data_IF_023889742042
#
_entry.id   IF_023889742042
#
_cell.length_a   1.000
_cell.length_b   1.000
_cell.length_c   1.000
_cell.angle_alpha   90.00
_cell.angle_beta   90.00
_cell.angle_gamma   90.00
#
_symmetry.space_group_name_H-M   'P 1'
#
loop_
_entity.id
_entity.type
_entity.pdbx_description
1 polymer ?
#
# COMPACT_ATOMS: atom_id res chain seq x y z
N UNK A 1 -3.13 4.57 -0.42
CA UNK A 1 -4.59 4.18 0.31
C UNK A 1 -4.42 5.26 1.60
N UNK A 2 -5.45 5.60 1.66
CA UNK A 2 -4.94 7.34 2.87
C UNK A 2 -4.30 8.25 2.38
N UNK A 3 -4.95 9.22 2.35
CA UNK A 3 -4.47 10.74 1.51
C UNK A 3 -4.05 12.06 2.20
N UNK A 4 -4.86 11.84 3.29
CA UNK A 4 -5.20 12.72 4.53
C UNK A 4 -4.87 14.10 3.34
N UNK A 5 -4.02 15.07 3.66
CA UNK A 5 -3.71 16.56 3.17
C UNK A 5 -3.12 16.00 1.87
N UNK A 6 -2.62 15.12 1.28
CA UNK A 6 -2.23 14.65 -0.03
C UNK A 6 -0.42 15.05 -0.23
N UNK A 7 0.19 14.79 0.94
CA UNK A 7 2.11 14.87 1.26
C UNK A 7 2.10 13.99 -0.16
N UNK A 8 1.96 12.66 0.03
CA UNK A 8 2.68 11.56 -0.35
C UNK A 8 2.06 10.90 -1.78
N UNK A 9 0.61 11.32 -2.20
CA UNK A 9 0.17 11.44 -3.21
C UNK A 9 0.66 12.45 -4.13
N UNK A 10 1.04 13.36 -3.41
CA UNK A 10 1.59 14.96 -4.95
C UNK A 10 3.01 14.31 -4.81
N UNK A 11 3.80 13.79 -3.74
CA UNK A 11 5.02 13.14 -4.31
C UNK A 11 5.45 11.69 -4.99
N UNK A 12 4.12 11.41 -5.38
CA UNK A 12 4.01 10.03 -5.90
C UNK A 12 3.97 10.44 -7.62
N UNK A 13 2.59 12.09 -7.53
CA UNK A 13 2.59 12.25 -8.69
C UNK A 13 3.02 13.10 -9.50
N UNK A 14 4.02 13.81 -8.53
CA UNK A 14 5.47 14.62 -9.50
C UNK A 14 6.82 13.23 -9.93
N UNK A 15 6.41 12.08 -9.33
CA UNK A 15 7.52 11.25 -9.85
C UNK A 15 6.95 10.12 -11.04
N UNK A 16 5.54 10.70 -10.79
CA UNK A 16 4.83 9.53 -12.27
C UNK A 16 5.16 10.32 -13.59
N UNK A 17 5.36 9.76 -14.89
CA UNK A 17 5.00 10.00 -16.03
C UNK A 17 3.80 11.02 -16.48
N UNK A 18 3.83 11.61 -17.69
CA UNK A 18 3.04 12.27 -17.38
C UNK A 18 1.52 12.03 -17.94
N UNK A 19 1.92 10.52 -18.53
CA UNK A 19 0.72 9.55 -18.67
C UNK A 19 0.51 8.56 -17.23
N UNK A 20 0.98 9.02 -16.37
CA UNK A 20 0.65 7.94 -14.90
C UNK A 20 -0.61 8.57 -14.60
N UNK A 21 -1.20 7.29 -13.52
CA UNK A 21 -2.11 7.72 -12.72
C UNK A 21 -2.58 7.20 -11.57
N UNK A 22 -2.99 7.72 -10.33
CA UNK A 22 -3.26 7.54 -8.93
C UNK A 22 -4.96 7.41 -8.97
N UNK A 23 -5.26 5.89 -8.39
CA UNK A 23 -6.04 5.98 -7.48
C UNK A 23 -5.83 6.38 -6.04
N UNK A 24 -6.16 7.57 -5.53
CA UNK A 24 -6.13 7.98 -4.26
C UNK A 24 -7.41 7.43 -3.29
N UNK A 25 -7.42 6.94 -2.34
CA UNK A 25 -8.81 6.17 -1.30
C UNK A 25 -8.34 7.26 -0.05
N UNK A 26 -9.15 7.95 -0.21
CA UNK A 26 -9.67 8.31 1.88
C UNK A 26 -11.52 8.32 1.93
N UNK A 27 -11.19 8.57 3.47
CA UNK A 27 -12.88 8.77 3.90
C UNK A 27 -12.93 10.30 4.36
N UNK A 28 -11.81 10.99 4.25
CA UNK A 28 -12.23 12.15 4.87
C UNK A 28 -12.22 13.75 3.61
N UNK A 29 -13.55 13.99 3.33
CA UNK A 29 -13.86 15.40 2.53
C UNK A 29 -12.64 16.33 2.92
N UNK A 30 -12.95 16.52 4.03
CA UNK A 30 -12.35 18.08 4.90
C UNK A 30 -10.59 17.92 4.26
N UNK A 31 -10.27 16.63 4.96
CA UNK A 31 -8.68 17.01 4.38
C UNK A 31 -8.25 16.51 2.92
N UNK A 32 -9.17 15.73 1.86
CA UNK A 32 -8.60 15.66 0.96
C UNK A 32 -8.76 17.02 -0.07
N UNK A 33 -9.71 18.17 0.39
CA UNK A 33 -9.92 19.48 0.14
C UNK A 33 -8.55 19.86 -0.26
N UNK A 34 -8.21 19.84 1.12
CA UNK A 34 -6.38 20.43 1.04
C UNK A 34 -5.48 19.70 0.22
N UNK A 35 -5.72 18.01 -0.48
CA UNK A 35 -4.99 17.57 -0.95
C UNK A 35 -5.19 17.81 -2.41
N UNK A 36 -6.70 18.10 -2.73
CA UNK A 36 -6.77 18.77 -4.17
C UNK A 36 -6.31 20.26 -4.34
N UNK A 37 -6.38 20.87 -3.67
CA UNK A 37 -5.47 22.49 -3.92
C UNK A 37 -3.81 22.43 -4.18
N UNK A 38 -3.37 21.24 -3.55
CA UNK A 38 -2.13 21.19 -3.72
C UNK A 38 -1.72 20.45 -4.89
N UNK A 39 -2.73 19.21 -5.25
CA UNK A 39 -2.69 18.70 -6.60
C UNK A 39 -2.71 19.93 -8.08
N UNK A 40 -3.43 20.67 -7.42
CA UNK A 40 -3.98 21.30 -8.89
C UNK A 40 -2.80 22.85 -8.96
N UNK A 41 -2.18 23.51 -7.46
CA UNK A 41 -1.26 23.98 -7.64
C UNK A 41 0.13 23.72 -8.18
N UNK A 42 0.07 22.40 -7.99
CA UNK A 42 1.44 21.59 -8.69
C UNK A 42 1.66 21.40 -9.99
N UNK A 43 0.26 20.69 -10.47
CA UNK A 43 -0.33 20.81 -11.97
C UNK A 43 -0.40 19.42 -12.39
N UNK A 44 -0.76 18.83 -11.12
CA UNK A 44 -0.69 16.78 -11.01
C UNK A 44 -1.99 16.47 -10.88
N UNK A 45 -3.01 17.35 -10.87
CA UNK A 45 -4.16 16.96 -10.22
C UNK A 45 -5.14 15.93 -11.61
N UNK A 46 -4.80 16.06 -12.95
CA UNK A 46 -5.16 15.37 -13.71
C UNK A 46 -4.79 14.25 -13.97
N UNK A 47 -3.15 13.62 -13.28
CA UNK A 47 -2.92 12.38 -12.78
C UNK A 47 -3.57 11.18 -11.52
N UNK A 48 -4.65 12.44 -11.00
CA UNK A 48 -5.01 11.32 -9.82
C UNK A 48 -6.72 11.48 -9.78
N UNK A 49 -7.07 10.58 -9.63
CA UNK A 49 -8.65 9.98 -9.11
C UNK A 49 -8.40 9.90 -7.72
N UNK A 50 -8.93 10.71 -7.05
CA UNK A 50 -9.52 10.60 -5.67
C UNK A 50 -10.74 9.92 -5.60
N UNK A 51 -11.47 8.90 -4.82
CA UNK A 51 -12.32 7.91 -3.89
C UNK A 51 -12.08 8.30 -2.63
N UNK A 52 -13.70 8.85 -2.43
CA UNK A 52 -14.16 9.29 -1.56
C UNK A 52 -14.82 7.72 -0.71
N UNK A 53 -14.65 7.30 0.72
CA UNK A 53 -14.98 6.68 0.60
C UNK A 53 -14.43 5.29 1.58
N UNK A 54 -14.45 4.01 2.50
CA UNK A 54 -14.00 3.04 2.89
C UNK A 54 -13.04 2.61 1.46
N UNK A 55 -11.65 2.48 2.09
CA UNK A 55 -10.78 2.08 0.72
C UNK A 55 -10.97 0.92 0.53
N UNK A 56 -11.73 -0.37 1.03
CA UNK A 56 -11.65 -1.38 0.87
C UNK A 56 -12.67 -1.88 0.01
N UNK A 57 -13.70 -1.00 0.09
CA UNK A 57 -14.48 -1.00 -1.34
C UNK A 57 -14.28 -0.34 -2.28
N UNK A 58 -13.41 0.58 -2.44
CA UNK A 58 -12.42 0.82 -3.98
C UNK A 58 -11.70 -0.24 -4.56
N UNK A 59 -10.94 -1.08 -3.54
CA UNK A 59 -10.27 -2.32 -4.01
C UNK A 59 -10.92 -3.29 -4.26
N UNK A 60 -11.97 -3.30 -3.72
CA UNK A 60 -12.94 -4.65 -3.99
C UNK A 60 -13.63 -4.13 -5.55
N UNK A 61 -14.37 -3.13 -5.52
CA UNK A 61 -14.15 -2.39 -6.97
C UNK A 61 -13.17 -3.42 -7.96
N UNK A 62 -11.94 -2.43 -8.21
CA UNK A 62 -11.02 -2.48 -9.07
C UNK A 62 -10.94 -3.81 -8.90
N UNK A 63 -10.92 -4.93 -8.30
CA UNK A 63 -10.53 -6.27 -9.06
C UNK A 63 -11.90 -6.47 -9.27
N UNK A 64 -13.07 -6.31 -8.93
CA UNK A 64 -14.42 -6.85 -9.88
C UNK A 64 -14.03 -5.95 -10.97
N UNK A 65 -14.03 -5.15 -11.71
CA UNK A 65 -13.64 -4.45 -12.49
C UNK A 65 -12.75 -4.57 -13.48
N UNK A 66 -12.20 -5.98 -13.03
CA UNK A 66 -11.10 -6.57 -13.85
C UNK A 66 -9.21 -6.35 -14.07
N UNK A 67 -9.23 -5.04 -12.65
CA UNK A 67 -8.23 -4.25 -12.61
C UNK A 67 -6.91 -5.49 -11.95
N UNK A 68 -7.11 -6.81 -11.79
CA UNK A 68 -6.01 -7.79 -11.11
C UNK A 68 -4.55 -7.36 -12.24
N UNK A 69 -3.47 -7.18 -11.54
CA UNK A 69 -2.71 -7.01 -11.96
C UNK A 69 -2.07 -6.14 -12.50
N UNK A 70 -2.85 -5.14 -12.63
CA UNK A 70 -2.87 -3.51 -13.43
C UNK A 70 -2.07 -2.56 -12.90
N UNK A 71 -1.95 -2.40 -11.58
CA UNK A 71 -1.11 -1.69 -10.68
C UNK A 71 0.82 -1.93 -10.63
N UNK A 72 1.37 -1.15 -10.81
CA UNK A 72 2.83 -0.87 -10.57
C UNK A 72 3.29 -0.99 -9.34
N UNK A 73 2.61 -0.37 -8.20
CA UNK A 73 2.87 0.53 -6.74
C UNK A 73 1.77 0.36 -6.25
N UNK A 74 1.32 0.47 -5.17
CA UNK A 74 0.71 0.63 -4.13
C UNK A 74 1.63 1.19 -2.83
N UNK A 75 0.89 2.55 -2.14
CA UNK A 75 0.89 2.64 -0.77
C UNK A 75 -0.18 2.96 0.10
N UNK A 76 0.46 2.16 1.45
CA UNK A 76 -1.01 1.90 2.55
C UNK A 76 -0.17 2.48 3.55
N UNK A 77 -0.89 3.74 3.88
CA UNK A 77 -0.63 4.62 4.94
C UNK A 77 -2.12 4.89 5.37
N UNK A 78 -3.01 4.29 5.75
CA UNK A 78 -4.64 4.15 6.68
C UNK A 78 -5.02 3.74 8.28
N UNK A 79 -5.93 3.59 8.40
CA UNK A 79 -6.18 3.01 9.87
C UNK A 79 -5.45 1.31 9.90
N UNK A 80 -4.75 1.12 10.96
CA UNK A 80 -3.94 -0.02 10.89
C UNK A 80 -4.27 -1.75 11.23
N UNK A 81 -5.97 -1.23 11.62
CA UNK A 81 -6.59 -2.73 12.05
C UNK A 81 -6.83 -3.32 10.34
N UNK A 82 -6.49 -2.35 9.35
CA UNK A 82 -7.41 -3.17 8.40
C UNK A 82 -6.06 -3.26 7.20
N UNK A 83 -4.83 -2.93 7.57
CA UNK A 83 -3.04 -2.96 6.58
C UNK A 83 -3.77 -4.50 6.08
N UNK A 84 -4.09 -5.69 6.77
CA UNK A 84 -3.76 -6.99 5.92
C UNK A 84 -4.95 -7.08 5.56
N UNK A 85 -6.35 -6.61 5.29
CA UNK A 85 -6.93 -6.69 4.30
C UNK A 85 -6.98 -6.00 2.95
N UNK A 86 -6.45 -4.29 3.12
CA UNK A 86 -5.57 -3.77 2.64
C UNK A 86 -4.45 -4.60 1.45
N UNK A 87 -3.44 -5.02 2.25
CA UNK A 87 -2.40 -5.70 2.04
C UNK A 87 -2.57 -6.80 0.43
N UNK A 88 -3.50 -8.09 1.07
CA UNK A 88 -4.48 -9.03 0.35
C UNK A 88 -5.33 -8.40 -1.41
N UNK A 89 -6.07 -7.26 -0.92
CA UNK A 89 -6.05 -6.50 -2.13
C UNK A 89 -5.19 -5.69 -2.98
N UNK A 90 -4.52 -5.11 -2.48
CA UNK A 90 -3.53 -4.61 -3.21
C UNK A 90 -2.34 -6.27 -3.91
N UNK A 91 -1.87 -7.22 -3.25
CA UNK A 91 -1.60 -8.04 -3.56
C UNK A 91 -2.22 -9.10 -4.77
N UNK A 92 -3.28 -8.00 -4.76
CA UNK A 92 -4.31 -9.20 -6.27
C UNK A 92 -4.13 -8.08 -7.53
N UNK A 93 -4.49 -6.69 -7.18
CA UNK A 93 -4.31 -5.57 -8.17
C UNK A 93 -2.69 -5.08 -8.63
N UNK A 94 -1.90 -5.10 -7.87
CA UNK A 94 -0.26 -5.18 -8.36
C UNK A 94 0.38 -6.32 -9.12
N UNK A 95 0.79 -5.98 -10.49
CA UNK A 95 1.40 -6.86 -11.23
C UNK A 95 2.47 -7.74 -10.60
N UNK A 96 2.73 -8.83 -11.13
CA UNK A 96 4.48 -9.58 -10.76
C UNK A 96 4.98 -8.72 -11.05
N UNK A 97 6.10 -8.37 -9.84
CA UNK A 97 7.22 -7.56 -9.90
C UNK A 97 7.05 -5.94 -9.45
N UNK A 98 5.08 -6.16 -9.08
CA UNK A 98 4.56 -4.16 -8.62
C UNK A 98 5.37 -4.83 -7.33
N UNK A 99 5.32 -3.00 -6.63
CA UNK A 99 6.03 -2.91 -5.26
C UNK A 99 4.69 -2.19 -4.45
N UNK A 100 4.38 -2.89 -3.07
CA UNK A 100 3.93 -2.80 -2.26
C UNK A 100 4.38 -1.86 -0.90
N UNK A 101 4.36 -0.64 -0.86
CA UNK A 101 5.05 -0.03 0.47
C UNK A 101 3.90 0.17 1.79
N UNK A 102 3.89 -0.16 2.83
CA UNK A 102 3.71 0.13 4.33
C UNK A 102 4.29 0.64 5.08
N UNK A 103 3.29 2.15 5.85
CA UNK A 103 4.08 2.92 6.80
C UNK A 103 3.79 2.87 7.95
N UNK A 104 4.23 3.02 8.96
CA UNK A 104 4.70 3.14 10.20
C UNK A 104 4.88 1.79 11.06
N UNK A 105 5.14 0.77 10.08
CA UNK A 105 5.46 -0.78 10.52
C UNK A 105 6.54 -0.45 11.85
N UNK A 106 7.02 0.33 11.87
CA UNK A 106 8.02 0.35 13.60
C UNK A 106 6.87 0.94 14.70
N UNK A 107 6.05 1.44 14.43
CA UNK A 107 5.12 2.11 15.35
C UNK A 107 5.41 2.65 16.55
N UNK A 108 6.78 3.86 16.50
CA UNK A 108 7.58 4.47 17.46
C UNK A 108 8.03 3.64 18.19
N UNK A 109 8.45 2.28 17.40
CA UNK A 109 9.32 1.79 18.52
C UNK A 109 8.19 0.86 19.03
N UNK A 110 6.84 0.82 19.15
CA UNK A 110 5.97 0.29 20.07
C UNK A 110 5.76 -1.12 19.94
N UNK A 111 6.24 -1.53 18.48
CA UNK A 111 6.31 -2.68 17.90
C UNK A 111 7.48 -3.79 18.59
N UNK A 112 8.80 -3.33 19.46
CA UNK A 112 9.26 -4.15 20.41
C UNK A 112 9.30 -3.83 21.70
N UNK A 113 7.97 -2.77 22.01
CA UNK A 113 7.92 -3.45 23.74
C UNK A 113 6.78 -4.37 23.81
N UNK A 114 6.70 -5.45 24.54
CA UNK A 114 5.93 -6.72 25.21
C UNK A 114 4.61 -6.12 25.47
N UNK A 115 4.71 -5.26 26.70
CA UNK A 115 4.01 -4.61 27.60
C UNK A 115 2.78 -3.68 27.01
N UNK A 116 3.03 -3.14 25.41
CA UNK A 116 2.22 -2.26 24.75
C UNK A 116 1.06 -3.31 23.69
N UNK A 117 -0.06 -3.40 24.34
CA UNK A 117 -1.05 -4.40 24.11
C UNK A 117 -2.24 -3.33 23.30
N UNK A 118 -2.08 -1.88 22.87
CA UNK A 118 -3.56 -1.68 22.24
C UNK A 118 -3.34 -2.16 21.02
N UNK A 119 -4.50 -2.09 20.34
CA UNK A 119 -5.10 -2.66 19.10
C UNK A 119 -4.85 -2.36 18.11
N UNK A 120 -3.91 -1.15 17.84
CA UNK A 120 -3.37 -0.57 16.74
C UNK A 120 -1.35 -1.72 16.42
N UNK A 121 -1.38 -0.97 17.99
CA UNK A 121 0.12 -1.77 17.93
C UNK A 121 0.06 -3.67 17.95
N UNK A 122 -0.81 -4.55 18.10
CA UNK A 122 -1.16 -5.88 18.04
C UNK A 122 -1.28 -5.86 16.46
N UNK A 123 -1.95 -4.59 16.00
CA UNK A 123 -2.26 -5.43 14.11
C UNK A 123 -1.11 -5.48 13.68
N UNK A 124 -0.41 -3.86 13.76
CA UNK A 124 0.94 -3.87 13.08
C UNK A 124 1.66 -5.46 13.55
N UNK A 125 2.01 -5.91 14.87
CA UNK A 125 2.67 -6.92 14.83
C UNK A 125 2.47 -8.05 14.23
N UNK A 126 1.24 -8.42 14.26
CA UNK A 126 0.51 -9.76 13.95
C UNK A 126 0.61 -9.34 11.93
N UNK A 127 0.65 -8.26 11.39
CA UNK A 127 0.64 -8.19 10.21
C UNK A 127 2.26 -8.04 9.78
N UNK A 128 2.80 -7.78 10.46
CA UNK A 128 4.25 -7.86 10.33
C UNK A 128 5.31 -9.15 10.45
N UNK A 129 4.69 -9.85 11.47
CA UNK A 129 5.13 -11.50 11.76
C UNK A 129 3.97 -12.11 10.17
N UNK A 130 3.07 -11.92 9.63
CA UNK A 130 2.29 -12.63 8.69
C UNK A 130 3.06 -12.15 7.04
N UNK A 131 3.82 -10.95 7.22
CA UNK A 131 4.34 -10.50 5.58
C UNK A 131 6.14 -11.15 5.74
N UNK A 132 6.53 -11.64 7.02
CA UNK A 132 8.05 -11.88 7.28
C UNK A 132 7.76 -13.14 6.35
N UNK A 133 6.73 -14.10 6.97
CA UNK A 133 6.47 -15.97 6.13
C UNK A 133 6.06 -15.52 4.93
N UNK A 134 5.39 -14.65 4.32
CA UNK A 134 4.59 -14.58 2.73
C UNK A 134 5.37 -15.19 1.73
N UNK A 135 5.59 -16.12 1.10
CA UNK A 135 6.09 -16.62 0.19
C UNK A 135 5.87 -15.71 -1.00
N UNK A 136 4.73 -14.99 -1.56
CA UNK A 136 4.53 -14.29 -2.69
C UNK A 136 5.37 -13.13 -2.72
N UNK A 137 6.19 -12.45 -1.97
CA UNK A 137 6.43 -11.33 -1.85
C UNK A 137 7.88 -11.66 -1.38
N UNK A 138 8.60 -10.37 -1.64
CA UNK A 138 10.77 -10.32 -1.06
C UNK A 138 10.06 -9.04 -0.39
N UNK A 139 10.72 -8.97 0.56
CA UNK A 139 10.39 -7.87 2.18
C UNK A 139 11.52 -7.32 2.60
N UNK A 140 11.70 -6.14 2.29
CA UNK A 140 12.66 -5.32 3.31
C UNK A 140 12.03 -4.23 4.06
N UNK A 141 12.49 -4.03 5.30
CA UNK A 141 12.16 -3.12 6.28
C UNK A 141 13.09 -2.32 6.11
N UNK A 142 12.67 -0.96 6.07
CA UNK A 142 13.44 0.22 6.32
C UNK A 142 12.97 1.52 7.29
N UNK A 143 14.27 2.06 7.90
CA UNK A 143 13.94 2.59 8.91
C UNK A 143 14.24 3.65 8.72
N UNK A 144 12.78 4.54 7.61
CA UNK A 144 12.19 5.54 6.99
C UNK A 144 11.14 6.21 7.71
N UNK A 145 11.24 7.19 8.48
CA UNK A 145 9.90 8.13 9.18
C UNK A 145 9.78 7.10 9.99
N UNK A 146 8.59 6.52 10.01
CA UNK A 146 7.75 5.30 11.14
C UNK A 146 8.18 4.40 11.09
N UNK A 147 9.25 3.91 10.09
CA UNK A 147 9.33 2.72 9.31
C UNK A 147 8.26 2.15 8.13
N UNK A 148 9.33 2.36 7.06
CA UNK A 148 8.39 1.19 5.91
C UNK A 148 8.83 -0.17 5.78
N UNK A 149 7.60 -1.01 5.32
CA UNK A 149 7.86 -2.83 4.55
C UNK A 149 7.99 -1.85 3.04
N UNK A 150 8.74 -2.29 2.19
CA UNK A 150 8.83 -2.86 1.05
C UNK A 150 8.63 -4.41 0.73
N UNK A 151 7.12 -4.31 0.19
CA UNK A 151 6.95 -5.58 -0.27
C UNK A 151 7.06 -5.91 -2.06
N UNK A 152 7.58 -6.54 -2.28
CA UNK A 152 7.82 -6.25 -3.75
C UNK A 152 7.08 -7.82 -4.15
N UNK A 153 6.07 -7.70 -5.11
CA UNK A 153 5.28 -8.77 -5.67
C UNK A 153 6.02 -10.19 -6.22
N UNK A 154 6.82 -11.59 -5.96
CA UNK A 154 7.17 -12.43 -6.64
C UNK A 154 6.38 -12.17 -7.94
N UNK A 155 7.44 -12.69 -8.92
CA UNK A 155 7.35 -13.46 -10.40
C UNK A 155 7.28 -14.51 -9.77
N UNK A 156 5.83 -15.58 -10.28
CA UNK A 156 5.85 -17.13 -10.34
C UNK A 156 7.15 -17.35 -11.55
N UNK A 157 7.97 -17.45 -11.29
CA UNK A 157 9.05 -18.28 -12.04
C UNK A 157 8.44 -19.42 -12.05
N UNK A 158 8.21 -20.11 -12.92
CA UNK A 158 7.53 -21.32 -12.45
C UNK A 158 8.26 -22.29 -11.29
N UNK A 159 7.39 -22.26 -10.96
CA UNK A 159 8.14 -23.37 -9.42
C UNK A 159 8.93 -24.49 -10.20
N UNK A 160 10.28 -24.53 -9.98
CA UNK A 160 11.02 -26.19 -10.10
C UNK A 160 9.72 -26.88 -10.06
N UNK A 161 9.47 -27.74 -11.09
CA UNK A 161 8.94 -29.01 -11.04
C UNK A 161 10.48 -29.49 -10.41
N UNK A 162 10.30 -30.23 -8.91
CA UNK A 162 11.54 -31.03 -8.48
C UNK A 162 11.55 -32.08 -9.82
N UNK A 163 12.97 -31.99 -10.42
CA UNK A 163 13.31 -32.88 -11.46
C UNK A 163 13.08 -34.27 -11.35
N UNK A 164 12.51 -34.73 -11.79
CA UNK A 164 11.94 -36.30 -12.18
C UNK A 164 13.18 -36.76 -13.02
N UNK A 165 14.42 -36.60 -12.37
CA UNK A 165 15.59 -37.19 -12.81
C UNK A 165 16.63 -37.90 -11.55
N UNK A 166 16.46 -39.12 -11.46
CA UNK A 166 17.19 -40.08 -11.15
C UNK A 166 17.02 -40.73 -9.95
#
# INVERSE_FOLDING_TARGET
IGVFTGYSSLCVALALPSNGHIVACDVSEEYTAIARRYWELAGVAHKISLQLGPAINTLDKLIAEGQAGTFDFVFIDADKENYEAYFERSLQLVRNGGLIVIDNVLWSGRVADPKVQDESTLAIRNFNDKLRNDPRITLSVVPIGDGLTLALKRRWATLMQPDEQN
#
